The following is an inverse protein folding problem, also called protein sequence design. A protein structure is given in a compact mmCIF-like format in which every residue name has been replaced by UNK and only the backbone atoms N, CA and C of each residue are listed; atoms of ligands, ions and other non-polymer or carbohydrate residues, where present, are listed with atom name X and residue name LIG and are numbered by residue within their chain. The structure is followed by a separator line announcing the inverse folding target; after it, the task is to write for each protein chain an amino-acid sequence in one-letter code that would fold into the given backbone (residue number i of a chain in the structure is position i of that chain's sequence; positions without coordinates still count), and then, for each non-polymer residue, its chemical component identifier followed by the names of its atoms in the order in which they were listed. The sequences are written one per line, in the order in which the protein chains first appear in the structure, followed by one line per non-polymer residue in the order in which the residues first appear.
data_IF_726265739647
#
_entry.id   IF_726265739647
#
_cell.length_a   1.000
_cell.length_b   1.000
_cell.length_c   1.000
_cell.angle_alpha   90.00
_cell.angle_beta   90.00
_cell.angle_gamma   90.00
#
_symmetry.space_group_name_H-M   'P 1'
#
loop_
_entity.id
_entity.type
_entity.pdbx_description
1 polymer ?
#
# COMPACT_ATOMS: atom_id res chain seq x y z
N UNK A 1 -19.19 4.83 -6.01
CA UNK A 1 -19.27 4.54 -4.86
C UNK A 1 -18.45 5.83 -4.46
N UNK A 2 -19.03 6.77 -3.67
CA UNK A 2 -17.88 7.90 -3.38
C UNK A 2 -16.59 7.70 -2.11
N UNK A 3 -15.56 8.14 -2.26
CA UNK A 3 -14.54 7.52 -1.80
C UNK A 3 -14.54 8.49 -0.70
N UNK A 4 -14.89 9.33 -0.61
CA UNK A 4 -14.94 10.67 0.85
C UNK A 4 -15.53 10.10 1.47
N UNK A 5 -16.62 8.94 1.37
CA UNK A 5 -17.04 8.04 2.96
C UNK A 5 -15.90 7.70 3.62
N UNK A 6 -14.96 6.86 2.63
CA UNK A 6 -14.07 6.27 3.80
C UNK A 6 -12.92 6.90 3.90
N UNK A 7 -12.71 8.24 3.53
CA UNK A 7 -11.45 8.95 3.75
C UNK A 7 -11.46 9.08 5.40
N UNK A 8 -10.72 9.21 6.23
CA UNK A 8 -10.66 9.13 7.37
C UNK A 8 -10.26 10.86 7.79
N UNK A 9 -11.07 11.75 8.41
CA UNK A 9 -10.40 12.85 8.71
C UNK A 9 -8.96 13.67 9.07
N UNK A 10 -8.58 12.38 9.63
CA UNK A 10 -7.34 12.44 10.09
C UNK A 10 -5.80 11.96 8.96
N UNK A 11 -6.34 11.40 8.01
CA UNK A 11 -5.91 10.88 6.71
C UNK A 11 -5.60 11.66 5.60
N UNK A 12 -7.27 12.28 5.83
CA UNK A 12 -6.89 13.93 4.56
C UNK A 12 -6.27 14.82 5.22
N UNK A 13 -6.06 15.33 6.69
CA UNK A 13 -5.38 16.30 7.14
C UNK A 13 -3.88 16.08 7.27
N UNK A 14 -3.69 15.03 7.52
CA UNK A 14 -1.88 14.54 7.36
C UNK A 14 -1.64 14.21 6.16
N UNK A 15 -1.86 14.00 4.81
CA UNK A 15 -1.63 13.55 3.77
C UNK A 15 -1.78 15.03 3.56
N UNK A 16 -2.62 16.17 3.37
CA UNK A 16 -2.71 17.41 2.91
C UNK A 16 -1.49 17.94 3.65
N UNK A 17 -0.80 17.55 5.09
CA UNK A 17 0.17 18.51 5.69
C UNK A 17 1.55 18.22 5.16
N UNK A 18 1.73 16.73 4.74
CA UNK A 18 2.42 16.45 3.86
C UNK A 18 2.90 17.06 2.77
N UNK A 19 2.00 17.17 1.58
CA UNK A 19 1.83 17.56 0.59
C UNK A 19 1.81 19.18 0.93
N UNK A 20 2.41 19.89 1.57
CA UNK A 20 2.46 21.29 1.86
C UNK A 20 3.84 21.43 2.33
N UNK A 21 4.52 20.15 2.49
CA UNK A 21 6.19 20.14 2.82
C UNK A 21 6.72 20.96 1.32
N UNK A 22 7.80 22.04 1.12
CA UNK A 22 7.89 22.19 0.59
C UNK A 22 9.02 21.68 -1.26
N UNK A 23 9.67 20.77 -0.11
CA UNK A 23 10.77 19.91 -0.99
C UNK A 23 9.94 18.60 -0.49
N UNK A 24 8.52 18.17 -0.70
CA UNK A 24 7.95 16.65 -0.91
C UNK A 24 7.79 17.06 -2.53
N UNK A 25 7.40 17.56 -3.04
CA UNK A 25 6.80 17.15 -4.48
C UNK A 25 8.28 16.88 -5.41
N UNK A 26 9.54 17.53 -5.15
CA UNK A 26 10.53 17.50 -5.79
C UNK A 26 11.16 15.70 -5.87
N UNK A 27 11.02 15.43 -3.76
CA UNK A 27 11.20 14.19 -3.98
C UNK A 27 10.57 12.73 -4.09
N UNK A 28 9.22 13.27 -4.01
CA UNK A 28 8.45 12.53 -5.26
C UNK A 28 8.61 12.20 -6.15
N UNK A 29 9.05 13.62 -7.00
CA UNK A 29 9.47 13.27 -8.67
C UNK A 29 10.29 12.76 -8.98
N UNK A 30 11.55 13.39 -8.22
CA UNK A 30 13.26 12.11 -8.72
C UNK A 30 13.09 10.70 -7.96
N UNK A 31 12.29 10.10 -7.13
CA UNK A 31 11.78 8.98 -6.77
C UNK A 31 11.20 8.08 -7.79
N UNK A 32 10.66 8.68 -8.71
CA UNK A 32 9.75 8.50 -9.51
C UNK A 32 10.41 8.63 -10.71
N UNK A 33 10.92 9.39 -11.06
CA UNK A 33 12.12 9.76 -12.18
C UNK A 33 13.32 8.74 -11.71
N UNK A 34 13.64 7.91 -10.98
CA UNK A 34 14.65 6.71 -10.64
C UNK A 34 13.97 5.77 -10.96
N UNK A 35 13.01 5.04 -11.62
CA UNK A 35 12.31 4.08 -11.38
C UNK A 35 12.06 2.95 -10.41
N UNK A 36 11.97 3.37 -9.58
CA UNK A 36 11.69 3.02 -8.24
C UNK A 36 10.67 2.01 -8.21
N UNK A 37 9.30 2.36 -9.30
CA UNK A 37 7.76 1.15 -9.22
C UNK A 37 8.65 -0.14 -10.07
N UNK A 38 9.64 0.55 -10.92
CA UNK A 38 10.22 -0.73 -12.03
C UNK A 38 11.02 -1.74 -11.12
N UNK A 39 11.68 -0.96 -9.71
CA UNK A 39 12.74 -1.80 -9.27
C UNK A 39 11.74 -2.89 -8.11
N UNK A 40 11.00 -2.06 -7.72
CA UNK A 40 9.77 -2.64 -6.58
C UNK A 40 8.96 -4.33 -7.13
N UNK A 41 8.55 -3.49 -8.58
CA UNK A 41 8.16 -4.31 -9.15
C UNK A 41 9.16 -5.83 -9.75
N UNK A 42 10.14 -5.43 -10.04
CA UNK A 42 10.90 -6.68 -10.26
C UNK A 42 11.68 -7.41 -9.33
N UNK A 43 11.62 -6.98 -8.18
CA UNK A 43 11.60 -7.47 -7.09
C UNK A 43 10.71 -8.37 -6.81
N UNK A 44 9.47 -7.93 -7.10
CA UNK A 44 8.12 -8.60 -6.60
C UNK A 44 7.94 -10.09 -7.33
N UNK A 45 7.80 -9.90 -9.07
CA UNK A 45 7.87 -10.45 -9.58
C UNK A 45 9.00 -11.86 -9.86
N UNK A 46 10.26 -11.76 -9.34
CA UNK A 46 10.97 -12.47 -9.10
C UNK A 46 10.98 -13.23 -7.17
N UNK A 47 10.82 -12.94 -6.89
CA UNK A 47 10.43 -13.35 -4.96
C UNK A 47 8.97 -13.86 -4.95
N UNK A 48 8.16 -13.29 -5.61
CA UNK A 48 6.91 -13.95 -5.16
C UNK A 48 5.93 -14.34 -6.21
N UNK A 49 5.55 -15.11 -5.63
CA UNK A 49 4.27 -16.10 -6.64
C UNK A 49 3.03 -15.65 -6.97
N UNK A 50 2.61 -15.47 -7.99
CA UNK A 50 1.35 -14.89 -8.61
C UNK A 50 0.27 -15.90 -8.67
N UNK A 51 -0.72 -15.41 -7.93
CA UNK A 51 -2.07 -16.04 -7.44
C UNK A 51 -2.57 -16.02 -8.66
N UNK A 52 -3.61 -17.09 -8.82
CA UNK A 52 -4.88 -16.56 -10.18
C UNK A 52 -5.80 -17.61 -9.96
N UNK A 53 -6.89 -17.71 -11.08
CA UNK A 53 -7.73 -18.57 -10.92
C UNK A 53 -7.45 -20.28 -11.03
N UNK A 54 -6.42 -20.31 -11.45
CA UNK A 54 -5.25 -21.83 -11.78
C UNK A 54 -4.70 -22.06 -10.52
N UNK A 55 -3.92 -21.06 -10.22
CA UNK A 55 -2.93 -20.86 -9.25
C UNK A 55 -3.44 -20.56 -7.71
N UNK A 56 -3.64 -21.50 -6.56
CA UNK A 56 -4.34 -20.97 -5.27
C UNK A 56 -5.42 -20.33 -5.53
N UNK A 57 -6.23 -20.72 -6.27
CA UNK A 57 -7.91 -20.49 -6.04
C UNK A 57 -8.60 -19.91 -5.02
N UNK A 58 -8.37 -20.78 -3.81
CA UNK A 58 -9.12 -20.95 -2.43
C UNK A 58 -8.68 -19.74 -2.11
N UNK A 59 -7.72 -18.97 -2.40
CA UNK A 59 -7.04 -17.80 -1.88
C UNK A 59 -7.58 -16.59 -3.14
N UNK A 60 -7.44 -16.73 -4.01
CA UNK A 60 -7.50 -16.02 -4.82
C UNK A 60 -8.81 -15.33 -5.24
N UNK A 61 -9.86 -16.28 -5.05
CA UNK A 61 -11.03 -16.11 -5.32
C UNK A 61 -11.87 -14.89 -4.69
N UNK A 62 -11.58 -14.51 -3.29
CA UNK A 62 -11.80 -13.27 -2.48
C UNK A 62 -11.57 -12.10 -2.72
N UNK A 63 -10.71 -11.89 -3.99
CA UNK A 63 -10.14 -11.05 -4.09
C UNK A 63 -11.32 -9.81 -5.40
N UNK A 64 -11.60 -11.06 -6.55
CA UNK A 64 -12.20 -10.29 -7.72
C UNK A 64 -13.73 -9.74 -6.82
N UNK A 65 -14.73 -10.37 -5.96
CA UNK A 65 -15.50 -9.94 -5.70
C UNK A 65 -15.39 -8.67 -4.24
N UNK A 66 -14.20 -8.73 -3.74
CA UNK A 66 -13.60 -7.14 -3.01
C UNK A 66 -13.56 -6.21 -4.17
N UNK A 67 -13.04 -6.72 -5.03
CA UNK A 67 -12.51 -5.12 -6.18
C UNK A 67 -14.04 -4.83 -6.74
N UNK A 68 -14.71 -5.68 -7.25
CA UNK A 68 -15.97 -5.25 -7.49
C UNK A 68 -16.75 -4.75 -7.05
N UNK A 69 -17.01 -4.96 -5.37
CA UNK A 69 -17.83 -4.05 -4.33
C UNK A 69 -17.39 -2.89 -4.30
N UNK A 70 -15.95 -2.77 -3.94
CA UNK A 70 -15.27 -1.23 -3.85
C UNK A 70 -15.74 -0.69 -5.43
N UNK A 71 -15.61 -1.01 -6.16
CA UNK A 71 -15.67 -0.49 -8.04
C UNK A 71 -14.37 -0.06 -8.37
N UNK A 72 -13.19 -0.82 -7.93
CA UNK A 72 -12.12 -0.86 -8.08
C UNK A 72 -11.18 -1.62 -9.19
N UNK A 73 -10.48 -1.48 -9.89
CA UNK A 73 -9.80 -2.27 -10.87
C UNK A 73 -9.05 -3.66 -9.91
N UNK A 74 -9.24 -4.69 -10.30
CA UNK A 74 -8.63 -6.21 -9.72
C UNK A 74 -7.14 -5.91 -9.53
N UNK A 75 -6.27 -5.94 -8.12
CA UNK A 75 -4.94 -5.91 -8.42
C UNK A 75 -4.24 -6.89 -8.51
N UNK A 76 -2.91 -7.02 -8.91
CA UNK A 76 -2.20 -8.56 -9.08
C UNK A 76 -1.99 -8.50 -7.78
N UNK A 77 -2.28 -10.39 -7.64
CA UNK A 77 -2.39 -10.66 -6.20
C UNK A 77 -0.71 -11.53 -6.02
N UNK A 78 0.13 -11.75 -5.30
CA UNK A 78 1.19 -12.19 -4.83
C UNK A 78 0.84 -13.14 -3.62
N UNK A 79 1.92 -13.69 -3.67
CA UNK A 79 2.56 -15.37 -2.39
C UNK A 79 3.80 -14.75 -2.20
N UNK A 80 4.43 -14.56 -0.81
CA UNK A 80 5.59 -14.09 -0.42
C UNK A 80 5.97 -15.49 0.48
N UNK A 81 7.11 -15.72 0.45
CA UNK A 81 7.21 -17.35 1.25
C UNK A 81 7.42 -16.86 2.57
N UNK A 82 7.45 -15.66 3.17
CA UNK A 82 8.08 -14.95 4.73
C UNK A 82 7.03 -16.17 5.54
N UNK A 83 7.65 -16.49 6.32
CA UNK A 83 6.97 -16.99 7.67
C UNK A 83 6.61 -15.98 8.61
N UNK A 84 6.78 -14.78 8.34
CA UNK A 84 6.38 -13.57 9.57
C UNK A 84 5.28 -13.12 8.75
N UNK A 85 3.91 -13.43 9.62
CA UNK A 85 2.26 -12.33 9.18
C UNK A 85 2.88 -11.02 8.56
N UNK A 86 2.29 -10.65 6.97
CA UNK A 86 2.09 -9.50 6.79
C UNK A 86 1.49 -9.80 5.47
N UNK A 87 0.92 -8.47 5.27
CA UNK A 87 -0.06 -8.26 3.74
C UNK A 87 0.55 -6.47 3.29
N UNK A 88 0.74 -6.55 1.95
CA UNK A 88 0.79 -5.01 1.78
C UNK A 88 0.19 -4.94 0.39
N UNK A 89 0.25 -3.47 -0.47
CA UNK A 89 -0.07 -2.97 -1.19
C UNK A 89 1.15 -1.95 -1.72
N UNK A 90 1.59 -2.27 -3.13
CA UNK A 90 2.58 -1.27 -3.43
C UNK A 90 2.90 -1.27 -4.91
N UNK A 91 2.97 -0.70 -5.72
CA UNK A 91 3.14 -0.31 -6.82
C UNK A 91 2.86 1.54 -7.44
N UNK A 92 2.21 1.88 -8.47
CA UNK A 92 1.68 3.13 -8.49
C UNK A 92 0.58 3.14 -10.00
N UNK A 93 1.48 2.49 -11.17
CA UNK A 93 0.77 2.32 -12.48
C UNK A 93 0.21 1.11 -12.52
N UNK A 94 1.69 0.41 -11.97
CA UNK A 94 1.12 -1.42 -12.05
C UNK A 94 0.93 -1.74 -10.59
N UNK A 95 -0.56 -1.77 -9.69
CA UNK A 95 -0.66 -1.69 -8.57
C UNK A 95 -1.02 -3.49 -8.14
N UNK A 96 -0.18 -4.29 -6.99
CA UNK A 96 -0.53 -5.37 -6.46
C UNK A 96 -0.25 -5.31 -5.32
N UNK A 97 -0.76 -6.54 -4.73
CA UNK A 97 -1.48 -6.67 -3.38
C UNK A 97 -0.21 -8.36 -3.11
N UNK A 98 0.51 -7.85 -1.98
CA UNK A 98 1.27 -9.58 -1.68
C UNK A 98 0.95 -9.81 -0.44
N UNK A 99 0.48 -10.98 -0.21
CA UNK A 99 -0.12 -11.47 1.27
C UNK A 99 1.19 -12.59 1.41
N UNK A 100 1.90 -12.88 2.95
CA UNK A 100 2.81 -13.82 3.05
C UNK A 100 2.30 -15.14 3.55
N UNK A 101 2.66 -16.79 3.20
CA UNK A 101 2.62 -17.68 3.71
C UNK A 101 2.11 -17.62 5.65
N UNK A 102 3.15 -16.70 6.02
CA UNK A 102 3.15 -16.99 7.28
C UNK A 102 1.65 -16.20 8.03
N UNK A 103 1.09 -14.96 7.39
CA UNK A 103 -0.49 -14.56 7.24
C UNK A 103 -1.61 -15.74 7.08
N UNK A 104 -1.00 -16.31 6.02
CA UNK A 104 -2.53 -17.21 5.43
C UNK A 104 -2.55 -18.42 6.63
N UNK A 105 -1.22 -19.18 7.13
CA UNK A 105 -1.62 -20.08 8.04
C UNK A 105 -2.30 -19.78 9.10
N UNK A 106 -1.81 -18.26 9.82
CA UNK A 106 -2.80 -18.13 10.78
C UNK A 106 -4.19 -17.55 10.81
N UNK A 107 -4.93 -17.33 9.55
CA UNK A 107 -6.35 -16.93 9.55
C UNK A 107 -6.96 -17.58 8.80
N UNK A 108 -8.16 -17.48 9.49
CA UNK A 108 -9.06 -18.58 8.44
C UNK A 108 -9.52 -17.26 7.54
N UNK A 109 -10.86 -17.99 6.35
CA UNK A 109 -11.46 -17.33 5.38
C UNK A 109 -11.89 -16.39 5.51
N UNK A 110 -12.64 -15.86 6.69
CA UNK A 110 -12.77 -14.41 6.50
C UNK A 110 -12.18 -13.39 7.38
N UNK A 111 -11.48 -14.18 7.81
CA UNK A 111 -10.11 -12.87 8.18
C UNK A 111 -8.98 -12.71 6.64
N UNK A 112 -9.00 -13.89 6.27
CA UNK A 112 -8.33 -13.08 5.05
C UNK A 112 -8.81 -12.39 4.15
N UNK A 113 -10.37 -12.49 3.77
CA UNK A 113 -10.75 -11.57 3.21
C UNK A 113 -11.13 -10.01 4.00
N UNK A 114 -10.91 -10.12 4.98
CA UNK A 114 -10.59 -8.87 5.60
C UNK A 114 -9.84 -7.97 5.45
N UNK A 115 -8.31 -8.72 5.46
CA UNK A 115 -7.37 -8.22 4.99
C UNK A 115 -7.11 -7.86 3.52
N UNK A 116 -7.63 -8.76 2.86
CA UNK A 116 -7.89 -8.33 1.53
C UNK A 116 -8.43 -7.17 0.83
N UNK A 117 -9.61 -6.79 2.16
CA UNK A 117 -10.77 -5.52 2.17
C UNK A 117 -9.42 -4.49 2.38
N UNK A 118 -8.88 -4.95 3.71
CA UNK A 118 -7.99 -3.71 3.66
C UNK A 118 -7.10 -3.13 2.94
N UNK A 119 -6.17 -4.05 2.30
CA UNK A 119 -5.49 -4.03 0.96
C UNK A 119 -5.79 -2.96 0.20
N UNK A 120 -7.24 -3.45 -0.57
CA UNK A 120 -8.18 -2.86 -1.76
C UNK A 120 -8.43 -1.29 -1.12
N UNK A 121 -8.66 -1.39 0.15
CA UNK A 121 -8.99 0.16 1.30
C UNK A 121 -7.65 0.99 0.34
N UNK A 122 -6.19 0.53 1.11
CA UNK A 122 -5.56 1.43 0.76
C UNK A 122 -5.78 1.87 -0.76
N UNK A 123 -5.67 0.97 -1.88
CA UNK A 123 -6.21 1.06 -2.96
C UNK A 123 -7.24 2.39 -3.57
N UNK A 124 -8.28 1.71 -2.85
CA UNK A 124 -9.50 2.67 -3.12
C UNK A 124 -9.29 4.26 -2.53
N UNK A 125 -8.50 4.27 -1.20
CA UNK A 125 -8.05 5.91 -1.21
C UNK A 125 -6.99 6.06 -1.42
N UNK A 126 -6.43 5.51 -2.46
CA UNK A 126 -5.46 6.01 -3.27
C UNK A 126 -3.90 6.39 -2.89
N UNK A 127 -3.59 5.34 -1.53
CA UNK A 127 -2.24 5.65 -0.26
C UNK A 127 -1.48 5.19 -1.05
N UNK A 128 -1.13 4.09 -2.49
CA UNK A 128 -0.36 3.18 -2.78
C UNK A 128 0.96 3.97 -2.90
N UNK A 129 0.98 5.20 -3.93
CA UNK A 129 1.63 5.69 -3.89
C UNK A 129 2.63 6.75 -3.09
N UNK A 130 1.83 7.02 -2.05
CA UNK A 130 2.76 7.86 -0.47
C UNK A 130 3.10 6.43 0.09
N UNK A 131 2.77 5.63 -0.25
CA UNK A 131 3.43 4.28 0.61
C UNK A 131 4.54 3.65 0.13
N UNK A 132 4.82 3.39 -0.92
CA UNK A 132 5.96 3.39 -1.82
C UNK A 132 7.01 4.47 -1.93
N UNK A 133 6.21 5.87 -1.59
CA UNK A 133 7.97 6.79 -1.61
C UNK A 133 8.13 6.66 -0.10
N UNK A 134 7.04 6.49 1.04
CA UNK A 134 7.82 6.25 2.34
C UNK A 134 8.71 4.86 2.46
N UNK A 135 8.18 3.80 1.73
CA UNK A 135 9.23 2.59 1.35
C UNK A 135 10.88 3.16 1.04
N UNK A 136 10.38 3.83 0.18
CA UNK A 136 11.84 4.03 -0.90
C UNK A 136 12.42 5.45 0.26
N UNK A 137 12.01 6.08 1.24
CA UNK A 137 12.43 7.07 2.16
C UNK A 137 13.02 6.43 3.19
N UNK A 138 12.19 5.90 3.83
CA UNK A 138 13.04 4.68 5.00
C UNK A 138 13.87 3.42 4.97
N UNK A 139 13.51 2.81 4.19
CA UNK A 139 14.42 1.52 3.37
C UNK A 139 15.84 1.89 2.86
N UNK A 140 15.68 2.98 1.88
CA UNK A 140 17.10 3.02 1.30
C UNK A 140 17.42 5.03 1.24
N UNK A 141 16.89 5.77 2.77
CA UNK A 141 17.00 6.89 2.56
C UNK A 141 18.53 7.25 2.19
N UNK A 142 19.19 6.79 2.95
CA UNK A 142 21.02 7.38 3.11
C UNK A 142 21.31 7.05 1.62
N UNK A 143 21.24 5.95 1.23
CA UNK A 143 21.83 5.86 -0.43
C UNK A 143 20.47 6.58 -1.77
N UNK A 144 20.11 6.78 -1.06
CA UNK A 144 18.82 7.74 -2.18
C UNK A 144 19.01 9.10 -1.63
N UNK A 145 19.40 9.71 -0.38
CA UNK A 145 19.71 10.73 -0.14
C UNK A 145 20.78 10.85 -0.63
N UNK A 146 21.89 10.56 -0.78
CA UNK A 146 23.40 11.22 -0.89
C UNK A 146 23.39 11.05 -2.91
N UNK A 147 22.35 10.17 -3.65
CA UNK A 147 22.70 9.97 -5.10
C UNK A 147 21.60 10.46 -5.62
N UNK A 148 20.33 11.12 -5.14
CA UNK A 148 19.18 11.27 -6.11
C UNK A 148 19.22 12.79 -5.31
N UNK A 149 19.00 12.96 -3.91
CA UNK A 149 18.60 14.46 -3.37
C UNK A 149 19.93 15.13 -3.24
N UNK A 150 20.89 14.95 -3.39
CA UNK A 150 22.02 15.43 -2.94
C UNK A 150 22.15 16.59 -2.06
N UNK A 151 22.33 17.60 -2.45
CA UNK A 151 22.26 19.03 -1.48
C UNK A 151 20.68 19.56 -0.90
N UNK A 152 19.50 18.34 -0.74
CA UNK A 152 18.51 18.60 0.33
C UNK A 152 18.86 18.45 1.68
N UNK A 153 19.91 17.34 1.54
CA UNK A 153 20.15 17.33 2.82
C UNK A 153 19.40 16.62 4.10
N UNK A 154 20.03 16.03 5.09
CA UNK A 154 19.43 15.44 6.02
C UNK A 154 18.71 16.02 7.30
N UNK A 155 18.66 17.41 6.74
CA UNK A 155 17.97 18.04 7.82
C UNK A 155 16.40 18.80 7.53
N UNK A 156 16.33 18.46 5.91
CA UNK A 156 15.32 18.77 5.12
C UNK A 156 14.23 17.34 5.48
N UNK A 157 15.04 16.09 5.39
CA UNK A 157 14.13 15.35 5.88
C UNK A 157 13.41 14.86 6.52
N UNK A 158 14.14 14.86 8.02
CA UNK A 158 13.65 15.17 10.00
C UNK A 158 12.15 15.27 9.36
N UNK A 159 11.63 16.85 8.63
CA UNK A 159 10.03 17.02 8.93
C UNK A 159 8.97 16.11 7.83
N UNK A 160 9.78 15.54 6.74
CA UNK A 160 9.03 14.59 5.66
C UNK A 160 9.12 13.09 6.68
N UNK A 161 10.05 12.66 6.76
CA UNK A 161 9.83 11.74 7.39
C UNK A 161 9.05 11.54 8.90
N UNK A 162 8.95 12.54 9.50
CA UNK A 162 7.47 12.43 10.45
C UNK A 162 6.23 13.08 9.98
N UNK A 163 6.43 13.21 8.87
CA UNK A 163 4.73 13.43 8.10
C UNK A 163 4.46 12.28 7.57
N UNK A 164 5.13 11.65 7.17
CA UNK A 164 4.82 10.20 6.04
C UNK A 164 5.24 9.45 7.60
N UNK A 165 5.59 9.04 8.75
CA UNK A 165 4.89 8.28 9.76
C UNK A 165 3.70 8.84 10.33
N UNK A 166 3.23 9.94 10.48
CA UNK A 166 1.93 10.62 11.43
C UNK A 166 1.09 9.86 9.85
N UNK A 167 1.44 10.31 8.54
CA UNK A 167 0.05 9.70 7.42
C UNK A 167 0.29 8.21 7.17
N UNK A 168 0.95 7.72 7.58
CA UNK A 168 0.63 6.45 7.33
C UNK A 168 -0.14 5.35 8.40
N UNK A 169 0.11 5.81 9.91
CA UNK A 169 -0.62 5.83 10.62
C UNK A 169 -2.35 5.88 10.34
N UNK A 170 -2.57 7.35 9.99
CA UNK A 170 -3.58 7.87 9.93
C UNK A 170 -4.10 7.25 8.79
N UNK A 171 -3.83 6.38 7.67
CA UNK A 171 -4.06 6.17 6.09
C UNK A 171 -4.46 4.62 7.06
N UNK A 172 -4.00 4.06 7.48
CA UNK A 172 -4.78 2.89 8.10
C UNK A 172 -6.05 3.11 8.89
N UNK A 173 -6.49 4.24 9.32
CA UNK A 173 -7.99 4.22 9.40
C UNK A 173 -8.70 4.20 8.37
N UNK A 174 -8.76 4.62 7.12
CA UNK A 174 -9.32 5.09 6.01
C UNK A 174 -9.24 3.18 5.70
N UNK A 175 -8.64 2.51 5.60
CA UNK A 175 -8.38 1.29 5.22
C UNK A 175 -9.16 0.09 5.85
N UNK A 176 -8.85 0.19 7.29
CA UNK A 176 -10.13 -0.53 8.31
C UNK A 176 -11.60 0.03 8.32
N UNK A 177 -11.79 1.02 7.70
CA UNK A 177 -13.41 1.66 7.45
C UNK A 177 -13.59 0.81 6.28
N UNK A 178 -12.76 0.92 5.06
CA UNK A 178 -12.92 0.06 3.80
C UNK A 178 -13.72 -1.41 4.16
N UNK A 179 -12.30 -1.95 4.73
CA UNK A 179 -12.23 -3.12 5.26
C UNK A 179 -13.30 -3.37 5.99
N UNK A 180 -14.37 -2.82 7.50
CA UNK A 180 -15.55 -2.82 7.90
C UNK A 180 -16.64 -3.07 7.01
N UNK A 181 -16.47 -2.03 5.98
CA UNK A 181 -17.78 -1.94 4.89
C UNK A 181 -17.33 -3.33 4.03
N UNK A 182 -16.71 -3.71 3.72
CA UNK A 182 -16.84 -4.99 2.68
C UNK A 182 -17.23 -6.36 3.82
N UNK A 183 -16.92 -6.29 5.14
CA UNK A 183 -16.43 -7.47 5.88
C UNK A 183 -18.53 -7.64 6.61
N UNK A 184 -18.88 -6.43 6.68
CA UNK A 184 -19.70 -6.23 7.97
C UNK A 184 -21.49 -6.52 6.52
N UNK A 185 -21.20 -6.08 4.96
CA UNK A 185 -22.34 -6.64 4.63
C UNK A 185 -22.19 -8.03 3.98
N UNK A 186 -21.57 -8.62 4.41
CA UNK A 186 -22.07 -10.23 4.24
C UNK A 186 -22.88 -10.97 5.33
N UNK A 187 -22.69 -10.02 6.52
CA UNK A 187 -22.95 -10.62 7.84
C UNK A 187 -24.90 -10.12 8.30
N UNK A 188 -25.33 -9.76 6.92
CA UNK A 188 -27.26 -10.02 6.57
C UNK A 188 -27.85 -11.16 5.41
#
# INVERSE_FOLDING_TARGET
MNISTFIHPDDAATLQALKSIPVFPTIVEKILQYGWEDLMWSENITTNIRLSEEQMPDIYKHLPSICQRLGIKTPELYLNLSPIPNAWTSGNTRVYIVITVGLIRRLNEEQLKAVLAHECGHIMCQHVLYSMIADAIFNFGDVLMDSLLGQIGNLAMKPVKAALYNWQRASELSADRVATFVTSAEAI
#
